data_IF_106030581043
#
_entry.id   IF_106030581043
#
_cell.length_a   1.000
_cell.length_b   1.000
_cell.length_c   1.000
_cell.angle_alpha   90.00
_cell.angle_beta   90.00
_cell.angle_gamma   90.00
#
_symmetry.space_group_name_H-M   'P 1'
#
loop_
_entity.id
_entity.type
_entity.pdbx_description
1 polymer ?
#
# COMPACT_ATOMS: atom_id res chain seq x y z
N UNK A 1 -40.19 7.93 35.08
CA UNK A 1 -39.62 6.64 35.46
C UNK A 1 -38.81 5.93 33.65
N UNK A 2 -37.43 5.96 34.01
CA UNK A 2 -36.97 5.45 32.89
C UNK A 2 -37.41 3.80 32.97
N UNK A 3 -37.62 3.18 32.03
CA UNK A 3 -38.06 1.74 31.97
C UNK A 3 -36.84 1.04 31.83
N UNK A 4 -36.99 -0.32 32.50
CA UNK A 4 -35.61 -0.69 32.97
C UNK A 4 -35.46 -1.60 31.84
N UNK A 5 -36.42 -2.11 31.27
CA UNK A 5 -36.48 -2.85 29.89
C UNK A 5 -35.63 -2.12 28.84
N UNK A 6 -36.39 -1.01 28.50
CA UNK A 6 -34.96 0.11 27.43
C UNK A 6 -33.64 0.02 28.02
N UNK A 7 -33.50 0.27 29.25
CA UNK A 7 -32.13 -0.03 29.55
C UNK A 7 -31.22 -1.25 29.45
N UNK A 8 -31.76 -2.08 29.59
CA UNK A 8 -31.03 -3.22 29.50
C UNK A 8 -30.95 -4.13 28.04
N UNK A 9 -32.23 -3.68 27.12
CA UNK A 9 -32.26 -3.68 25.77
C UNK A 9 -31.03 -3.01 24.98
N UNK A 10 -30.45 -1.49 26.09
CA UNK A 10 -29.80 -0.76 25.50
C UNK A 10 -28.40 -1.66 25.74
N UNK A 11 -28.05 -2.44 26.95
CA UNK A 11 -26.98 -2.61 27.26
C UNK A 11 -26.88 -3.89 26.58
N UNK A 12 -27.61 -4.42 26.05
CA UNK A 12 -27.48 -5.71 25.30
C UNK A 12 -26.94 -5.63 23.84
N UNK A 13 -27.79 -4.05 23.34
CA UNK A 13 -27.18 -3.69 21.89
C UNK A 13 -26.33 -3.24 21.97
N UNK A 14 -25.50 -2.87 22.92
CA UNK A 14 -23.99 -2.34 23.13
C UNK A 14 -23.21 -2.89 23.26
N UNK A 15 -23.64 -4.31 24.35
CA UNK A 15 -22.70 -5.77 24.65
C UNK A 15 -23.03 -6.09 22.68
N UNK A 16 -23.30 -6.52 22.06
CA UNK A 16 -23.36 -7.02 20.91
C UNK A 16 -22.65 -6.37 20.07
N UNK A 17 -22.60 -4.64 20.06
CA UNK A 17 -22.26 -3.78 18.69
C UNK A 17 -20.47 -4.11 19.26
N UNK A 18 -20.24 -4.32 20.71
CA UNK A 18 -18.97 -4.06 20.99
C UNK A 18 -18.00 -5.30 20.92
N UNK A 19 -18.66 -6.68 20.83
CA UNK A 19 -18.43 -8.10 20.15
C UNK A 19 -18.15 -7.67 19.13
N UNK A 20 -18.72 -7.12 18.20
CA UNK A 20 -19.05 -7.18 16.30
C UNK A 20 -17.51 -6.53 16.14
N UNK A 21 -17.55 -5.01 16.82
CA UNK A 21 -16.72 -4.32 16.73
C UNK A 21 -14.88 -5.10 16.73
N UNK A 22 -15.10 -5.90 18.20
CA UNK A 22 -13.79 -6.38 18.71
C UNK A 22 -13.51 -7.94 17.38
N UNK A 23 -14.65 -8.19 17.10
CA UNK A 23 -14.10 -9.44 15.62
C UNK A 23 -13.32 -8.84 14.74
N UNK A 24 -14.94 -7.48 14.24
CA UNK A 24 -13.98 -6.51 13.13
C UNK A 24 -12.77 -6.24 13.02
N UNK A 25 -11.82 -6.28 14.65
CA UNK A 25 -10.41 -5.62 14.60
C UNK A 25 -9.48 -6.25 14.71
N UNK A 26 -10.29 -7.65 15.18
CA UNK A 26 -9.06 -8.55 15.21
C UNK A 26 -8.80 -9.39 13.38
N UNK A 27 -9.84 -9.39 12.95
CA UNK A 27 -9.95 -9.43 11.32
C UNK A 27 -9.53 -8.71 10.90
N UNK A 28 -9.46 -7.61 10.81
CA UNK A 28 -8.20 -6.43 10.14
C UNK A 28 -7.35 -6.66 10.63
N UNK A 29 -6.81 -7.04 12.17
CA UNK A 29 -4.98 -7.28 12.71
C UNK A 29 -5.16 -8.27 11.68
N UNK A 30 -5.45 -9.29 11.44
CA UNK A 30 -5.17 -10.46 10.96
C UNK A 30 -4.83 -9.99 9.59
N UNK A 31 -5.45 -9.52 8.41
CA UNK A 31 -5.19 -9.08 7.46
C UNK A 31 -3.92 -8.25 7.30
N UNK A 32 -4.17 -7.11 7.96
CA UNK A 32 -2.61 -6.54 8.42
C UNK A 32 -1.38 -7.43 8.46
N UNK A 33 -1.51 -8.36 9.50
CA UNK A 33 -0.52 -8.87 9.76
C UNK A 33 0.15 -10.18 8.68
N UNK A 34 -1.15 -10.55 7.73
CA UNK A 34 -1.04 -11.46 6.29
C UNK A 34 -0.64 -10.67 5.21
N UNK A 35 -0.57 -9.53 5.08
CA UNK A 35 0.08 -8.82 3.93
C UNK A 35 1.45 -8.18 4.56
N UNK A 36 1.82 -8.18 5.99
CA UNK A 36 3.12 -7.75 6.11
C UNK A 36 3.62 -9.27 6.69
N UNK A 37 3.28 -9.93 6.56
CA UNK A 37 4.18 -11.60 6.52
C UNK A 37 4.40 -12.13 5.08
N UNK A 38 4.07 -11.56 4.03
CA UNK A 38 4.41 -11.49 2.82
C UNK A 38 5.89 -10.88 3.10
N UNK A 39 7.00 -11.28 2.23
CA UNK A 39 8.29 -10.38 2.10
C UNK A 39 7.59 -9.69 0.98
N UNK A 40 8.18 -8.48 0.39
CA UNK A 40 7.81 -7.47 -0.28
C UNK A 40 8.36 -7.96 -1.76
N UNK A 41 9.21 -8.75 -1.66
CA UNK A 41 9.91 -9.63 -2.93
C UNK A 41 10.30 -11.18 -2.64
N UNK A 42 9.86 -11.78 -3.42
CA UNK A 42 10.49 -13.09 -3.37
C UNK A 42 12.60 -13.18 -3.55
N UNK A 43 12.84 -14.32 -3.23
CA UNK A 43 14.49 -14.46 -3.47
C UNK A 43 14.58 -14.11 -4.74
N UNK A 44 13.88 -14.24 -5.52
CA UNK A 44 14.30 -14.59 -7.06
C UNK A 44 13.88 -13.28 -7.56
N UNK A 45 13.54 -12.37 -7.31
CA UNK A 45 13.10 -10.94 -7.46
C UNK A 45 14.25 -9.87 -6.91
N UNK A 46 14.75 -10.46 -5.18
CA UNK A 46 15.96 -9.85 -4.89
C UNK A 46 17.13 -10.06 -5.61
N UNK A 47 17.16 -11.14 -6.07
CA UNK A 47 18.47 -11.34 -6.87
C UNK A 47 18.40 -11.14 -7.98
N UNK A 48 17.40 -10.81 -9.14
CA UNK A 48 17.55 -9.77 -10.36
C UNK A 48 17.46 -8.54 -9.92
N UNK A 49 16.80 -7.98 -8.95
CA UNK A 49 16.95 -6.51 -8.69
C UNK A 49 18.86 -6.41 -8.36
N UNK A 50 19.49 -6.74 -7.62
CA UNK A 50 20.40 -6.78 -7.28
C UNK A 50 21.38 -7.35 -8.41
N UNK A 51 21.60 -8.08 -9.29
CA UNK A 51 22.33 -8.39 -10.58
C UNK A 51 21.57 -7.20 -11.33
N UNK A 52 20.50 -6.62 -11.63
CA UNK A 52 20.15 -4.88 -12.43
C UNK A 52 21.40 -3.78 -11.75
N UNK A 53 20.84 -3.55 -10.30
CA UNK A 53 21.80 -2.70 -10.15
C UNK A 53 22.98 -2.50 -10.20
N UNK A 54 23.38 -4.17 -9.93
CA UNK A 54 25.38 -4.24 -10.35
C UNK A 54 25.57 -3.65 -11.48
N UNK A 55 24.80 -4.30 -12.74
CA UNK A 55 24.88 -3.92 -14.15
C UNK A 55 25.05 -2.64 -14.17
N UNK A 56 24.44 -1.76 -13.27
CA UNK A 56 24.41 0.00 -13.14
C UNK A 56 23.02 -0.13 -14.40
N UNK A 57 21.96 -0.60 -14.51
CA UNK A 57 20.47 -0.40 -15.17
C UNK A 57 19.98 0.24 -14.25
N UNK A 58 19.94 0.02 -13.33
CA UNK A 58 19.37 0.69 -12.19
C UNK A 58 19.66 2.28 -11.88
N UNK A 59 20.99 2.25 -12.52
CA UNK A 59 21.46 3.34 -12.21
C UNK A 59 22.60 3.59 -10.90
N UNK A 60 23.21 4.36 -10.34
CA UNK A 60 24.53 4.36 -9.65
C UNK A 60 23.71 4.16 -8.13
N UNK A 61 23.00 4.94 -7.66
CA UNK A 61 22.29 5.14 -6.42
C UNK A 61 21.45 3.58 -6.19
N UNK A 62 20.94 3.20 -7.12
CA UNK A 62 20.61 1.71 -6.75
C UNK A 62 21.68 0.42 -6.46
N UNK A 63 22.95 0.38 -7.43
CA UNK A 63 24.22 0.25 -6.87
C UNK A 63 24.57 0.34 -5.92
N UNK A 64 24.77 1.35 -5.12
CA UNK A 64 25.40 1.94 -3.61
C UNK A 64 24.40 1.21 -2.97
N UNK A 65 23.06 1.09 -3.62
CA UNK A 65 21.95 0.69 -1.98
C UNK A 65 22.61 -1.00 -1.70
N UNK A 66 22.48 -1.39 -3.33
CA UNK A 66 23.05 -2.83 -2.87
C UNK A 66 23.87 -3.66 -2.50
N UNK A 67 25.18 -2.52 -2.73
CA UNK A 67 26.53 -2.81 -2.35
C UNK A 67 26.25 -2.85 -0.24
N UNK A 68 25.67 -1.71 -0.14
CA UNK A 68 25.34 -1.12 1.46
C UNK A 68 24.50 -2.68 2.01
N UNK A 69 24.17 -3.37 1.10
CA UNK A 69 22.98 -4.22 1.54
C UNK A 69 23.59 -5.67 1.58
N UNK A 70 24.31 -5.90 0.32
CA UNK A 70 25.24 -7.11 0.45
C UNK A 70 26.50 -7.15 1.38
N UNK A 71 27.53 -5.33 2.03
CA UNK A 71 28.07 -5.41 3.10
C UNK A 71 27.50 -5.56 3.88
N UNK A 72 26.63 -5.66 4.26
CA UNK A 72 25.52 -6.11 6.13
C UNK A 72 24.73 -4.70 6.84
N UNK A 73 25.47 -3.98 5.82
CA UNK A 73 24.71 -2.05 6.10
C UNK A 73 23.70 -2.25 6.44
N UNK A 74 22.87 -2.87 5.51
CA UNK A 74 21.66 -2.60 4.98
C UNK A 74 20.50 -4.00 4.86
N UNK A 75 19.51 -3.84 4.92
CA UNK A 75 18.41 -5.08 4.54
C UNK A 75 17.80 -5.06 3.31
N UNK A 76 17.40 -5.87 2.83
CA UNK A 76 16.22 -4.96 1.55
C UNK A 76 14.73 -4.69 2.52
N UNK A 77 14.35 -5.78 3.50
CA UNK A 77 13.31 -5.10 4.46
C UNK A 77 13.20 -3.96 4.77
N UNK A 78 13.81 -3.40 5.48
CA UNK A 78 14.24 -2.18 6.10
C UNK A 78 13.88 -1.53 5.01
N UNK A 79 14.78 -1.15 3.76
CA UNK A 79 14.82 -0.36 2.51
C UNK A 79 13.37 -0.28 2.45
N UNK A 80 12.69 -1.27 2.24
CA UNK A 80 10.84 -1.38 1.63
C UNK A 80 9.59 -0.98 2.88
N UNK A 81 10.47 -1.60 4.26
CA UNK A 81 9.57 -0.46 5.11
C UNK A 81 9.76 0.60 5.17
N UNK A 82 10.78 1.43 5.12
CA UNK A 82 11.21 2.80 4.65
C UNK A 82 11.98 3.30 6.59
N UNK A 83 12.33 1.99 7.24
CA UNK A 83 12.91 2.02 8.52
C UNK A 83 14.31 2.42 7.95
N UNK A 84 15.12 2.16 6.80
CA UNK A 84 16.82 2.38 6.14
C UNK A 84 16.80 3.63 6.81
N UNK A 85 18.07 3.61 6.85
CA UNK A 85 18.27 4.85 6.58
C UNK A 85 19.19 5.58 4.81
N UNK A 86 19.21 4.55 4.57
CA UNK A 86 19.46 4.57 2.85
C UNK A 86 18.55 4.82 1.90
N UNK A 87 17.47 4.80 2.39
CA UNK A 87 16.08 4.69 1.63
C UNK A 87 15.79 5.84 1.04
N UNK A 88 16.63 6.76 0.47
CA UNK A 88 17.01 7.53 -0.41
C UNK A 88 17.27 7.17 -1.62
N UNK A 89 18.49 6.56 -1.65
CA UNK A 89 18.84 5.69 -2.77
C UNK A 89 17.92 5.09 -3.56
N UNK A 90 16.95 4.36 -2.89
CA UNK A 90 16.11 3.41 -3.63
C UNK A 90 14.79 4.79 -3.98
N UNK A 91 14.23 5.90 -3.49
CA UNK A 91 13.32 6.88 -3.88
C UNK A 91 14.26 7.44 -4.97
N UNK A 92 15.28 7.86 -5.21
CA UNK A 92 16.36 8.37 -6.32
C UNK A 92 15.79 7.48 -7.70
N UNK A 93 15.82 6.40 -7.54
CA UNK A 93 15.71 5.29 -8.82
C UNK A 93 14.09 5.36 -8.73
N UNK A 94 12.94 5.19 -8.22
CA UNK A 94 11.58 5.48 -8.14
C UNK A 94 11.16 6.28 -8.82
N UNK A 95 11.68 7.72 -8.35
CA UNK A 95 11.48 9.01 -9.13
C UNK A 95 12.04 9.29 -10.54
N UNK A 96 13.14 8.52 -11.02
CA UNK A 96 13.70 8.52 -12.50
C UNK A 96 12.43 7.52 -12.87
N UNK A 97 12.64 6.62 -12.23
CA UNK A 97 11.47 5.60 -13.30
C UNK A 97 10.16 6.53 -13.68
N UNK A 98 9.72 7.11 -12.33
CA UNK A 98 8.42 7.53 -13.06
C UNK A 98 8.54 8.67 -13.62
N UNK A 99 9.86 9.57 -13.56
CA UNK A 99 10.16 10.71 -14.58
C UNK A 99 10.08 10.06 -16.42
N UNK A 100 10.25 9.14 -15.80
CA UNK A 100 10.76 8.45 -17.69
C UNK A 100 9.72 7.58 -17.98
N UNK A 101 8.55 7.31 -17.59
CA UNK A 101 7.23 6.50 -17.95
C UNK A 101 6.11 7.40 -17.23
N UNK A 102 6.02 8.38 -17.07
CA UNK A 102 4.97 9.41 -16.37
C UNK A 102 3.73 9.34 -17.38
N UNK A 103 4.32 9.20 -18.91
CA UNK A 103 3.39 9.66 -19.96
C UNK A 103 2.53 8.37 -19.68
N UNK A 104 3.34 6.67 -20.31
CA UNK A 104 2.92 5.53 -20.23
C UNK A 104 1.40 5.33 -18.89
N UNK A 105 2.34 5.75 -17.83
CA UNK A 105 1.52 5.51 -16.37
C UNK A 105 0.45 6.61 -16.96
N UNK A 106 0.08 7.59 -17.36
CA UNK A 106 -0.76 8.95 -17.18
C UNK A 106 -1.94 7.95 -18.71
N UNK A 107 -1.47 7.33 -19.55
CA UNK A 107 -1.87 6.39 -20.49
C UNK A 107 -2.78 5.26 -19.89
N UNK A 108 -2.30 4.82 -19.55
CA UNK A 108 -3.09 3.31 -18.83
C UNK A 108 -3.54 3.72 -17.46
N UNK A 109 -4.12 4.91 -16.90
CA UNK A 109 -4.96 5.08 -16.09
C UNK A 109 -6.00 5.71 -16.62
N UNK A 110 -5.74 6.69 -17.90
CA UNK A 110 -6.91 6.86 -18.69
C UNK A 110 -7.74 5.70 -19.43
N UNK A 111 -6.87 4.29 -20.07
CA UNK A 111 -7.29 3.49 -20.62
C UNK A 111 -8.42 2.36 -19.63
N UNK A 112 -7.86 2.83 -18.04
CA UNK A 112 -8.53 1.42 -17.22
C UNK A 112 -9.74 2.46 -16.35
N UNK A 113 -9.94 3.83 -16.60
CA UNK A 113 -10.84 4.49 -16.36
C UNK A 113 -12.15 4.30 -17.53
N UNK A 114 -12.04 4.56 -18.57
CA UNK A 114 -12.40 4.42 -19.59
C UNK A 114 -13.44 2.46 -19.61
N UNK A 115 -12.36 1.97 -19.32
CA UNK A 115 -12.84 -0.02 -19.39
C UNK A 115 -13.48 0.27 -18.36
N UNK A 116 -13.67 0.75 -17.16
CA UNK A 116 -14.39 0.71 -15.74
C UNK A 116 -15.93 1.50 -16.16
N UNK A 117 -15.64 2.86 -16.86
CA UNK A 117 -16.79 3.78 -17.32
C UNK A 117 -17.76 2.45 -18.31
N UNK A 118 -17.46 1.61 -19.23
CA UNK A 118 -17.76 0.98 -20.35
C UNK A 118 -18.08 -0.41 -19.48
N UNK A 119 -17.73 -0.43 -18.41
CA UNK A 119 -18.12 -1.83 -17.06
C UNK A 119 -19.45 -1.07 -16.59
N UNK A 120 -19.85 0.36 -16.86
CA UNK A 120 -20.74 0.46 -15.87
C UNK A 120 -20.55 0.67 -14.04
N UNK A 121 -19.56 0.99 -13.51
CA UNK A 121 -18.78 0.63 -12.17
C UNK A 121 -18.45 2.31 -11.93
N UNK A 122 -18.74 3.47 -12.65
CA UNK A 122 -18.49 4.83 -12.69
C UNK A 122 -19.87 5.48 -12.49
N UNK A 123 -20.52 5.73 -11.33
CA UNK A 123 -21.33 6.46 -11.09
C UNK A 123 -20.84 7.97 -10.66
N UNK A 124 -20.74 8.18 -11.46
CA UNK A 124 -20.57 9.83 -11.76
C UNK A 124 -21.89 11.11 -11.01
N UNK A 125 -22.53 10.02 -10.10
CA UNK A 125 -23.38 11.15 -9.16
C UNK A 125 -23.01 12.01 -9.32
N UNK A 126 -23.95 13.04 -10.20
CA UNK A 126 -23.45 14.68 -10.10
C UNK A 126 -23.02 15.50 -8.58
N UNK A 127 -22.01 15.56 -8.60
CA UNK A 127 -21.62 16.55 -8.08
C UNK A 127 -22.71 17.72 -7.86
N UNK A 128 -23.91 17.87 -6.54
CA UNK A 128 -24.48 18.99 -6.63
C UNK A 128 -23.89 20.38 -6.46
N UNK A 129 -23.98 20.61 -7.87
CA UNK A 129 -23.62 22.23 -8.00
C UNK A 129 -24.55 23.32 -7.23
N UNK A 130 -24.61 23.27 -5.77
CA UNK A 130 -25.13 24.00 -5.22
C UNK A 130 -25.57 25.48 -6.08
N UNK A 131 -26.62 25.38 -6.91
CA UNK A 131 -27.12 26.78 -7.67
C UNK A 131 -27.38 27.94 -6.24
N UNK A 132 -26.89 28.66 -6.06
CA UNK A 132 -27.15 29.83 -5.05
C UNK A 132 -27.81 31.09 -5.98
#
# INVERSE_FOLDING_TARGET
MSDPRSQAEILEAISAAREDLTASLADLKATVDQLNAKPLLSEEEKEALEEQAESGELGEDMKELVAKIKGGEDTWDNVFSGESPNGALLQGHLTKMFEEHKEDIALAFEDLIEEEEAKGNFIFDEVPTSDS
#
